data_IF_811918417987
#
_entry.id   IF_811918417987
#
_cell.length_a   1.000
_cell.length_b   1.000
_cell.length_c   1.000
_cell.angle_alpha   90.00
_cell.angle_beta   90.00
_cell.angle_gamma   90.00
#
_symmetry.space_group_name_H-M   'P 1'
#
loop_
_entity.id
_entity.type
_entity.pdbx_description
1 polymer ?
#
# COMPACT_ATOMS: atom_id res chain seq x y z
N UNK A 1 30.92 -11.32 -13.00
CA UNK A 1 31.33 -11.18 -10.90
C UNK A 1 30.39 -12.48 -10.75
N UNK A 2 31.07 -12.58 -9.50
CA UNK A 2 30.76 -14.01 -9.12
C UNK A 2 29.32 -13.93 -8.43
N UNK A 3 28.48 -13.00 -8.95
CA UNK A 3 26.98 -13.16 -8.69
C UNK A 3 26.56 -12.39 -10.15
N UNK A 4 25.87 -13.11 -10.40
CA UNK A 4 25.19 -12.32 -11.94
C UNK A 4 23.89 -11.75 -11.85
N UNK A 5 23.80 -11.25 -10.62
CA UNK A 5 22.23 -10.41 -11.01
C UNK A 5 22.72 -9.64 -9.96
N UNK A 6 24.12 -9.60 -9.49
CA UNK A 6 24.17 -7.95 -8.83
C UNK A 6 25.03 -7.01 -10.07
N UNK A 7 24.51 -5.77 -10.31
CA UNK A 7 24.20 -4.64 -11.20
C UNK A 7 25.04 -3.58 -10.48
N UNK A 8 25.70 -2.91 -11.37
CA UNK A 8 26.46 -1.76 -10.43
C UNK A 8 25.21 -0.87 -9.12
N UNK A 9 24.20 -0.87 -10.04
CA UNK A 9 22.95 -0.24 -9.22
C UNK A 9 22.83 -0.40 -7.83
N UNK A 10 22.33 -1.85 -8.23
CA UNK A 10 22.59 -2.47 -6.82
C UNK A 10 23.55 -2.07 -5.68
N UNK A 11 24.54 -2.52 -6.42
CA UNK A 11 26.44 -1.88 -5.00
C UNK A 11 25.63 -0.33 -4.63
N UNK A 12 25.68 0.15 -5.64
CA UNK A 12 25.28 2.00 -5.45
C UNK A 12 23.76 1.64 -4.34
N UNK A 13 22.68 1.24 -4.52
CA UNK A 13 22.09 1.63 -3.36
C UNK A 13 22.24 1.05 -2.37
N UNK A 14 23.05 -0.30 -2.15
CA UNK A 14 23.57 -0.67 -0.76
C UNK A 14 24.67 0.13 -0.11
N UNK A 15 25.39 0.99 -0.78
CA UNK A 15 26.63 1.72 -0.30
C UNK A 15 26.01 3.05 0.12
N UNK A 16 24.56 3.50 -0.46
CA UNK A 16 23.94 4.95 0.26
C UNK A 16 22.75 4.74 0.85
N UNK A 17 22.88 2.86 0.91
CA UNK A 17 21.81 2.58 2.80
C UNK A 17 22.92 2.60 3.72
N UNK A 18 24.01 2.47 3.72
CA UNK A 18 25.30 1.65 4.89
C UNK A 18 25.60 3.82 5.26
N UNK A 19 25.08 4.38 4.25
CA UNK A 19 25.37 5.87 4.61
C UNK A 19 26.34 6.48 3.77
N UNK A 20 26.96 5.83 2.22
CA UNK A 20 28.32 5.95 1.91
C UNK A 20 29.42 5.08 2.26
N UNK A 21 30.67 5.36 1.88
CA UNK A 21 31.84 4.99 2.09
C UNK A 21 32.33 4.81 3.65
N UNK A 22 31.96 5.72 4.42
CA UNK A 22 32.30 5.46 5.50
C UNK A 22 31.51 4.38 6.37
N UNK A 23 30.17 4.24 6.34
CA UNK A 23 29.88 3.00 6.38
C UNK A 23 29.42 1.98 6.38
N UNK A 24 30.18 1.42 4.88
CA UNK A 24 30.91 0.67 4.46
C UNK A 24 32.18 0.15 5.19
N UNK A 25 32.90 0.98 5.57
CA UNK A 25 33.84 0.66 6.09
C UNK A 25 34.08 0.44 7.67
N UNK A 26 33.06 1.08 8.54
CA UNK A 26 32.33 0.73 9.62
C UNK A 26 31.79 -0.59 9.64
N UNK A 27 31.01 -1.60 8.21
CA UNK A 27 30.56 -2.85 8.15
C UNK A 27 31.86 -3.93 7.92
N UNK A 28 32.55 -3.55 7.11
CA UNK A 28 33.48 -4.19 6.96
C UNK A 28 34.52 -4.53 7.89
N UNK A 29 34.90 -3.38 8.72
CA UNK A 29 35.29 -3.19 9.85
C UNK A 29 34.46 -4.67 11.31
N UNK A 30 33.29 -4.79 11.22
CA UNK A 30 32.36 -5.12 12.15
C UNK A 30 31.86 -3.81 13.42
N UNK A 31 32.22 -3.05 12.91
CA UNK A 31 31.56 -2.28 13.95
C UNK A 31 29.86 -1.98 13.53
N UNK A 32 29.53 -2.02 12.34
CA UNK A 32 28.19 -2.20 11.65
C UNK A 32 27.74 -3.76 10.95
N UNK A 33 26.60 -4.12 11.73
CA UNK A 33 25.87 -4.83 11.65
C UNK A 33 24.56 -4.41 11.03
N UNK A 34 24.31 -5.53 9.48
CA UNK A 34 23.12 -5.23 9.09
C UNK A 34 21.91 -6.46 9.67
N UNK A 35 20.98 -6.19 9.90
CA UNK A 35 19.94 -7.35 10.56
C UNK A 35 18.80 -7.07 9.78
N UNK A 36 18.01 -8.65 9.50
CA UNK A 36 16.39 -8.24 9.30
C UNK A 36 15.93 -6.67 9.62
N UNK A 37 15.39 -5.69 8.91
CA UNK A 37 14.57 -4.89 9.25
C UNK A 37 13.07 -5.25 10.19
N UNK A 38 13.05 -4.92 11.40
CA UNK A 38 11.13 -5.18 11.60
C UNK A 38 10.29 -3.88 11.44
N UNK A 39 10.61 -3.29 10.00
CA UNK A 39 10.29 -2.09 9.32
C UNK A 39 8.35 -3.04 8.90
N UNK A 40 7.39 -2.57 9.21
CA UNK A 40 6.22 -2.88 9.05
C UNK A 40 5.75 -3.24 7.32
N UNK A 41 7.30 -2.43 6.42
CA UNK A 41 6.96 -2.21 5.24
C UNK A 41 8.38 -2.85 4.64
N UNK A 42 8.57 -2.65 3.37
CA UNK A 42 9.82 -2.52 2.65
C UNK A 42 9.28 -2.23 1.44
N UNK A 43 10.67 -1.47 0.47
CA UNK A 43 10.39 -1.38 -0.74
C UNK A 43 11.59 -2.14 -1.73
N UNK A 44 11.24 -3.15 -2.70
CA UNK A 44 11.89 -3.47 -3.49
C UNK A 44 11.50 -3.26 -4.97
N UNK A 45 12.29 -3.47 -6.05
CA UNK A 45 12.73 -2.88 -7.21
C UNK A 45 11.25 -1.77 -7.59
N UNK A 46 11.31 -0.91 -6.40
CA UNK A 46 10.01 0.22 -6.56
C UNK A 46 8.40 -0.33 -6.38
N UNK A 47 8.30 -1.86 -5.91
CA UNK A 47 7.31 -2.32 -4.99
C UNK A 47 7.05 -2.03 -3.74
N UNK A 48 6.14 -1.67 -3.04
CA UNK A 48 6.39 -1.53 -1.82
C UNK A 48 5.17 -2.59 -1.06
N UNK A 49 6.02 -3.46 -0.34
CA UNK A 49 5.74 -4.76 0.26
C UNK A 49 5.17 -4.12 1.97
N UNK A 50 3.81 -5.39 1.81
CA UNK A 50 4.33 -5.38 3.84
C UNK A 50 2.59 -6.81 3.68
N UNK A 51 2.68 -6.67 4.51
CA UNK A 51 1.11 -7.81 5.15
C UNK A 51 0.48 -7.50 6.36
N UNK A 52 -1.02 -7.84 6.30
CA UNK A 52 -2.20 -7.66 6.83
C UNK A 52 -2.85 -8.60 7.17
N UNK A 53 -3.05 -8.73 8.36
CA UNK A 53 -4.38 -9.92 8.92
C UNK A 53 -5.40 -9.35 9.55
N UNK A 54 -6.50 -10.02 8.88
CA UNK A 54 -7.92 -9.57 9.47
C UNK A 54 -8.59 -10.29 10.42
N UNK A 55 -9.30 -9.57 11.86
CA UNK A 55 -9.59 -10.10 13.00
C UNK A 55 -11.09 -10.01 12.89
N UNK A 56 -11.90 -9.95 12.06
CA UNK A 56 -13.42 -9.80 11.99
C UNK A 56 -14.03 -8.46 12.14
N UNK A 57 -13.61 -7.67 12.06
CA UNK A 57 -13.90 -6.76 12.68
C UNK A 57 -14.95 -5.62 11.68
N UNK A 58 -16.31 -5.21 12.21
CA UNK A 58 -17.52 -5.39 11.33
C UNK A 58 -16.91 -3.74 10.60
N UNK A 59 -17.93 -3.13 9.54
CA UNK A 59 -17.74 -1.86 8.89
C UNK A 59 -17.94 -1.22 10.87
N UNK A 60 -19.12 -0.67 11.10
CA UNK A 60 -19.46 -0.23 12.59
C UNK A 60 -18.09 -0.01 13.28
N UNK A 61 -17.86 -1.40 13.71
CA UNK A 61 -16.71 -1.15 14.51
C UNK A 61 -14.85 -0.48 13.94
N UNK A 62 -15.19 -0.92 12.38
CA UNK A 62 -13.99 0.03 11.98
C UNK A 62 -14.05 1.51 11.93
N UNK A 63 -14.93 1.91 11.67
CA UNK A 63 -15.51 3.47 11.80
C UNK A 63 -15.16 3.95 13.35
N UNK A 64 -15.44 3.07 14.49
CA UNK A 64 -15.05 3.49 15.67
C UNK A 64 -13.42 3.69 15.74
N UNK A 65 -13.24 2.49 15.28
CA UNK A 65 -11.63 1.95 16.04
C UNK A 65 -10.52 2.86 14.76
N UNK A 66 -11.33 3.57 14.19
CA UNK A 66 -10.20 3.97 13.16
C UNK A 66 -10.17 5.89 13.40
N UNK A 67 -11.73 5.82 14.29
CA UNK A 67 -11.35 7.36 14.68
C UNK A 67 -10.80 7.69 16.32
N UNK A 68 -10.92 6.22 16.65
CA UNK A 68 -10.18 6.33 18.36
C UNK A 68 -8.34 6.35 18.38
N UNK A 69 -7.97 6.00 16.84
CA UNK A 69 -6.73 6.09 16.52
C UNK A 69 -6.84 7.35 15.98
N UNK A 70 -7.16 8.23 16.05
CA UNK A 70 -7.06 9.72 15.45
C UNK A 70 -7.50 9.47 13.75
N UNK A 71 -8.04 9.02 13.16
CA UNK A 71 -7.77 8.37 11.83
C UNK A 71 -9.05 9.45 11.47
N UNK A 72 -9.25 10.20 10.40
CA UNK A 72 -10.54 10.84 9.59
C UNK A 72 -11.05 9.81 9.01
N UNK A 73 -12.45 9.76 9.00
CA UNK A 73 -13.11 8.92 8.07
C UNK A 73 -14.50 10.01 8.23
N UNK A 74 -14.28 9.79 6.60
CA UNK A 74 -15.46 10.58 5.88
C UNK A 74 -16.54 9.96 5.64
N UNK A 75 -18.11 10.89 5.31
CA UNK A 75 -18.90 10.15 4.94
C UNK A 75 -19.39 9.39 4.07
N UNK A 76 -18.71 9.34 3.09
CA UNK A 76 -18.56 8.61 1.47
C UNK A 76 -17.99 6.99 2.06
N UNK A 77 -16.53 7.17 3.05
CA UNK A 77 -16.10 6.38 3.47
C UNK A 77 -16.95 5.42 4.59
N UNK A 78 -17.48 5.97 5.48
CA UNK A 78 -18.57 5.53 6.34
C UNK A 78 -19.56 4.57 5.41
N UNK A 79 -20.46 5.70 4.73
CA UNK A 79 -21.23 4.75 3.81
C UNK A 79 -20.92 3.63 3.20
N UNK A 80 -19.57 3.32 2.85
CA UNK A 80 -19.10 2.21 2.14
C UNK A 80 -18.98 1.43 3.35
N UNK A 81 -18.56 1.44 4.59
CA UNK A 81 -18.13 0.44 5.90
C UNK A 81 -19.74 -0.31 6.05
N UNK A 82 -20.22 0.61 5.78
CA UNK A 82 -22.12 -0.01 6.58
C UNK A 82 -22.57 -0.49 5.31
N UNK A 83 -21.91 -0.96 4.16
CA UNK A 83 -22.82 -1.38 3.41
C UNK A 83 -22.71 -2.44 2.95
N UNK A 84 -24.04 -3.47 3.15
CA UNK A 84 -23.47 -5.02 2.74
C UNK A 84 -23.15 -5.34 2.01
N UNK A 85 -22.34 -4.91 0.83
CA UNK A 85 -21.28 -4.99 -0.06
C UNK A 85 -19.68 -5.03 0.91
N UNK A 86 -19.45 -4.24 1.96
CA UNK A 86 -18.26 -4.46 2.75
C UNK A 86 -18.48 -6.01 3.75
N UNK A 87 -17.76 -6.84 2.97
CA UNK A 87 -17.57 -8.15 3.63
C UNK A 87 -16.21 -8.37 4.57
N UNK A 88 -16.12 -7.89 5.05
CA UNK A 88 -14.96 -8.41 5.83
C UNK A 88 -15.04 -9.69 6.11
N UNK A 89 -13.49 -9.71 6.49
CA UNK A 89 -12.77 -11.40 6.27
C UNK A 89 -12.27 -11.07 7.88
N UNK A 90 -12.02 -12.80 8.53
CA UNK A 90 -11.25 -12.99 9.51
C UNK A 90 -10.25 -13.88 9.74
N UNK A 91 -9.50 -13.64 10.00
CA UNK A 91 -8.02 -14.61 10.47
C UNK A 91 -7.08 -14.60 8.97
N UNK A 92 -7.46 -13.52 7.70
CA UNK A 92 -6.77 -13.88 6.52
C UNK A 92 -5.71 -13.01 6.80
N UNK A 93 -4.61 -13.63 6.74
CA UNK A 93 -3.26 -13.07 6.29
C UNK A 93 -3.14 -12.23 4.48
N UNK A 94 -3.34 -11.23 4.43
CA UNK A 94 -2.91 -10.76 2.86
C UNK A 94 -1.30 -10.19 2.63
N UNK A 95 -1.08 -10.64 2.08
CA UNK A 95 0.41 -9.69 1.44
C UNK A 95 -0.04 -9.10 0.45
N UNK A 96 0.16 -7.52 0.77
CA UNK A 96 0.28 -6.66 -0.29
C UNK A 96 1.63 -6.03 -0.77
N UNK A 97 1.18 -5.88 -2.05
CA UNK A 97 2.28 -4.69 -3.01
C UNK A 97 1.30 -3.94 -3.92
N UNK A 98 2.09 -2.94 -3.81
CA UNK A 98 1.59 -1.35 -4.05
C UNK A 98 2.68 -1.07 -5.06
N UNK A 99 2.14 -0.51 -6.39
CA UNK A 99 2.52 0.32 -7.29
C UNK A 99 2.81 1.27 -7.06
N UNK A 100 3.66 1.93 -7.03
CA UNK A 100 3.68 3.06 -7.70
C UNK A 100 3.29 4.07 -8.96
N UNK A 101 2.36 5.70 -8.66
CA UNK A 101 1.76 6.02 -9.63
C UNK A 101 2.73 6.54 -10.46
N UNK A 102 4.29 6.50 -10.27
CA UNK A 102 5.80 7.23 -11.19
C UNK A 102 5.75 5.99 -12.29
N UNK A 103 5.52 4.52 -12.05
CA UNK A 103 5.44 3.51 -12.74
C UNK A 103 4.85 3.70 -13.42
N UNK A 104 3.57 4.34 -13.90
CA UNK A 104 2.70 4.20 -15.06
C UNK A 104 3.14 6.13 -15.62
N UNK A 105 2.98 5.88 -17.27
CA UNK A 105 2.82 7.29 -17.88
C UNK A 105 1.70 7.78 -17.74
N UNK A 106 1.30 9.12 -17.80
CA UNK A 106 0.61 10.57 -17.18
C UNK A 106 -0.92 9.83 -18.27
N UNK A 107 -1.15 9.17 -19.08
CA UNK A 107 -1.94 7.81 -19.84
C UNK A 107 -2.31 7.09 -19.35
N UNK A 108 -1.19 6.35 -19.14
CA UNK A 108 -1.25 4.90 -18.27
C UNK A 108 -2.20 5.01 -16.57
N UNK A 109 -1.64 5.84 -16.59
CA UNK A 109 -1.85 6.04 -14.98
C UNK A 109 -3.73 6.06 -14.66
N UNK A 110 -4.72 5.59 -15.21
CA UNK A 110 -5.16 5.17 -15.13
C UNK A 110 -6.13 3.94 -14.59
N UNK A 111 -7.53 3.40 -13.70
CA UNK A 111 -7.47 2.28 -13.20
C UNK A 111 -7.24 1.16 -14.33
N UNK A 112 -7.82 1.07 -15.37
CA UNK A 112 -7.93 0.14 -16.07
C UNK A 112 -6.65 -0.49 -16.22
N UNK A 113 -5.46 0.48 -16.84
CA UNK A 113 -4.29 -0.32 -17.21
C UNK A 113 -3.63 -0.37 -15.78
N UNK A 114 -3.11 0.72 -14.63
CA UNK A 114 -3.30 -0.04 -13.64
C UNK A 114 -3.51 -1.66 -13.19
N UNK A 115 -4.72 -1.81 -13.19
CA UNK A 115 -5.57 -3.32 -13.25
C UNK A 115 -4.43 -4.00 -14.06
N UNK A 116 -4.74 -3.91 -15.38
CA UNK A 116 -3.70 -4.87 -16.41
C UNK A 116 -2.34 -5.28 -16.18
N UNK A 117 -1.97 -4.34 -15.58
CA UNK A 117 -0.02 -4.79 -14.77
C UNK A 117 -0.80 -5.55 -13.91
N UNK A 118 -0.99 -5.14 -12.74
CA UNK A 118 -1.36 -6.32 -11.73
C UNK A 118 -1.80 -7.17 -11.93
N UNK A 119 -2.81 -7.47 -12.96
CA UNK A 119 -2.95 -9.18 -13.36
C UNK A 119 -2.15 -9.44 -14.16
N UNK A 120 -1.18 -8.68 -14.93
CA UNK A 120 0.10 -9.17 -15.45
C UNK A 120 1.21 -9.62 -14.84
N UNK A 121 1.35 -9.09 -13.39
CA UNK A 121 1.98 -9.48 -12.09
C UNK A 121 1.36 -10.50 -11.44
N UNK A 122 -0.19 -11.38 -11.85
CA UNK A 122 -0.93 -12.52 -11.16
C UNK A 122 -1.58 -11.59 -9.76
N UNK A 123 -1.02 -10.78 -9.62
CA UNK A 123 -1.78 -10.10 -8.41
C UNK A 123 -3.69 -10.13 -8.39
N UNK A 124 -4.27 -10.10 -7.39
CA UNK A 124 -5.59 -10.01 -7.14
C UNK A 124 -6.23 -9.06 -6.87
N UNK A 125 -7.21 -8.11 -7.28
CA UNK A 125 -8.09 -7.06 -6.24
C UNK A 125 -7.95 -8.22 -4.74
N UNK A 126 -7.78 -6.76 -3.71
CA UNK A 126 -7.89 -7.41 -2.71
C UNK A 126 -9.55 -7.00 -1.65
N UNK A 127 -9.84 -7.47 -0.51
CA UNK A 127 -10.49 -7.04 -0.24
C UNK A 127 -10.49 -5.49 0.47
N UNK A 128 -11.72 -4.97 0.39
CA UNK A 128 -11.69 -3.38 0.84
C UNK A 128 -11.47 -2.89 2.16
N UNK A 129 -11.48 -3.98 2.96
CA UNK A 129 -11.18 -3.71 4.80
C UNK A 129 -9.85 -3.57 4.35
N UNK A 130 -8.37 -4.34 3.50
CA UNK A 130 -6.95 -3.61 3.54
C UNK A 130 -7.21 -2.53 3.62
N UNK A 131 -7.51 -1.51 3.30
CA UNK A 131 -7.22 0.28 3.26
C UNK A 131 -7.80 0.53 4.95
N UNK A 132 -8.58 0.08 5.65
CA UNK A 132 -8.63 -0.32 6.94
C UNK A 132 -7.56 -0.48 8.00
N UNK A 133 -7.06 -1.99 7.70
CA UNK A 133 -6.08 -2.76 8.72
C UNK A 133 -4.69 -2.10 7.76
N UNK A 134 -4.43 -1.31 6.45
CA UNK A 134 -3.46 -0.20 6.29
C UNK A 134 -3.50 1.06 6.83
N UNK A 135 -4.64 1.54 7.70
CA UNK A 135 -4.51 2.69 8.01
C UNK A 135 -3.65 2.22 10.02
N UNK A 136 -3.99 0.96 10.15
CA UNK A 136 -3.23 0.73 11.75
C UNK A 136 -1.74 0.02 11.13
N UNK A 137 -1.44 -0.58 10.00
CA UNK A 137 0.10 -1.13 9.84
C UNK A 137 1.02 -0.18 9.81
N UNK A 138 0.49 1.33 8.91
CA UNK A 138 1.11 2.11 7.95
C UNK A 138 0.84 3.73 9.14
N UNK A 139 2.06 3.98 9.66
CA UNK A 139 2.10 5.19 10.36
C UNK A 139 2.21 6.76 9.75
N UNK A 140 1.64 7.67 9.91
CA UNK A 140 2.22 9.06 8.84
C UNK A 140 3.50 9.03 8.58
N UNK A 141 4.75 8.92 9.81
CA UNK A 141 5.74 8.82 9.33
C UNK A 141 6.22 8.10 7.82
N UNK A 142 5.90 6.50 8.34
CA UNK A 142 6.24 5.50 7.03
C UNK A 142 5.43 6.12 5.57
N UNK A 143 4.02 6.86 5.36
CA UNK A 143 3.93 7.08 4.27
C UNK A 143 4.34 8.28 4.12
N UNK A 144 5.59 9.24 4.66
CA UNK A 144 6.42 10.44 4.56
C UNK A 144 7.49 9.13 4.04
N UNK A 145 8.02 8.35 4.12
CA UNK A 145 9.19 7.73 3.85
C UNK A 145 9.19 7.07 2.38
N UNK A 146 8.00 6.79 2.44
CA UNK A 146 7.35 5.67 1.26
C UNK A 146 7.46 7.24 0.22
N UNK A 147 6.70 8.23 0.26
CA UNK A 147 6.64 10.02 -0.15
C UNK A 147 5.72 9.16 -1.38
N UNK A 148 4.63 9.11 -0.75
CA UNK A 148 3.32 9.04 -1.38
C UNK A 148 2.15 9.83 -0.53
N UNK A 149 1.58 10.31 -0.99
CA UNK A 149 0.11 11.28 -0.74
C UNK A 149 -0.91 10.38 -0.33
N UNK A 150 -1.04 9.29 -0.80
CA UNK A 150 -2.63 8.22 -0.88
C UNK A 150 -1.67 6.48 -1.57
N UNK A 151 -2.72 5.99 -0.63
CA UNK A 151 -2.34 4.48 -1.10
C UNK A 151 -3.93 4.06 -1.62
N UNK A 152 -3.93 3.73 -2.22
CA UNK A 152 -5.29 3.19 -2.99
C UNK A 152 -5.31 1.55 -3.13
N UNK A 153 -6.31 1.33 -1.96
CA UNK A 153 -6.54 -0.48 -2.63
C UNK A 153 -7.45 -0.65 -3.44
N UNK A 154 -7.17 -1.47 -4.54
CA UNK A 154 -7.74 -1.76 -5.34
C UNK A 154 -8.97 -3.09 -5.75
N UNK A 155 -9.74 -2.90 -4.50
CA UNK A 155 -10.88 -3.77 -4.48
C UNK A 155 -11.76 -3.35 -4.98
N UNK A 156 -12.79 -4.60 -5.39
CA UNK A 156 -14.13 -4.58 -6.07
C UNK A 156 -14.90 -3.36 -5.86
N UNK A 157 -14.93 -2.27 -6.71
CA UNK A 157 -15.78 -1.29 -6.05
C UNK A 157 -16.61 -1.12 -5.29
N UNK A 158 -17.41 -0.35 -4.21
CA UNK A 158 -18.29 -0.23 -3.63
C UNK A 158 -19.06 0.81 -3.81
N UNK A 159 -20.63 0.73 -3.93
CA UNK A 159 -21.47 1.80 -4.08
C UNK A 159 -21.49 2.17 -2.54
N UNK A 160 -21.06 3.78 -2.70
CA UNK A 160 -21.78 4.56 -1.94
C UNK A 160 -22.94 5.44 -1.73
N UNK A 161 -23.42 5.98 -0.57
CA UNK A 161 -24.64 6.86 -0.71
C UNK A 161 -25.53 7.13 -1.83
N UNK A 162 -24.53 8.42 -2.73
CA UNK A 162 -24.64 9.25 -3.92
C UNK A 162 -24.85 7.78 -4.88
N UNK A 163 -24.51 7.12 -5.09
CA UNK A 163 -24.47 5.83 -5.94
C UNK A 163 -23.13 5.58 -6.78
N UNK A 164 -22.02 6.57 -6.33
CA UNK A 164 -20.88 6.04 -7.08
C UNK A 164 -20.17 5.39 -6.59
N UNK A 165 -19.49 4.41 -7.81
CA UNK A 165 -18.53 3.36 -7.59
C UNK A 165 -17.41 3.90 -6.66
N UNK A 166 -16.91 3.37 -5.65
CA UNK A 166 -15.56 3.55 -5.15
C UNK A 166 -14.59 3.05 -4.20
N UNK A 167 -13.55 3.51 -4.29
CA UNK A 167 -12.01 2.50 -4.21
C UNK A 167 -11.66 3.69 -2.30
N UNK A 168 -11.35 2.58 -1.86
CA UNK A 168 -11.10 2.93 -0.33
C UNK A 168 -9.87 3.46 -0.10
N UNK A 169 -8.83 4.43 0.63
CA UNK A 169 -7.69 4.64 0.54
C UNK A 169 -7.47 5.35 1.57
N UNK A 170 -5.69 5.26 1.84
CA UNK A 170 -5.03 5.51 3.25
C UNK A 170 -4.51 6.87 2.49
N UNK A 171 -4.78 7.81 2.71
CA UNK A 171 -3.97 9.10 3.11
C UNK A 171 -2.45 9.42 3.88
N UNK A 172 -1.42 10.15 3.35
CA UNK A 172 -0.36 10.35 4.32
C UNK A 172 -0.97 11.33 5.60
N UNK A 173 -2.32 12.03 6.18
CA UNK A 173 -2.41 12.68 6.71
C UNK A 173 -3.27 11.76 7.94
N UNK A 174 -3.14 10.43 8.01
CA UNK A 174 -3.81 9.80 9.42
C UNK A 174 -5.31 9.78 8.99
N UNK A 175 -5.78 9.63 7.47
CA UNK A 175 -7.11 9.81 7.23
C UNK A 175 -7.61 8.35 5.70
N UNK A 176 -8.84 8.46 6.18
CA UNK A 176 -9.52 6.85 5.04
C UNK A 176 -10.40 7.92 4.30
N UNK A 177 -10.17 7.46 2.98
CA UNK A 177 -11.01 8.29 1.84
C UNK A 177 -11.37 7.37 0.85
N UNK A 178 -12.47 7.56 -0.01
CA UNK A 178 -13.15 7.07 -0.91
C UNK A 178 -13.18 7.70 -2.31
N UNK A 179 -12.60 7.14 -3.76
CA UNK A 179 -12.24 7.88 -4.40
C UNK A 179 -12.98 7.46 -5.70
N UNK A 180 -13.55 7.99 -6.65
CA UNK A 180 -13.91 7.29 -7.70
C UNK A 180 -13.24 5.91 -8.62
N UNK A 181 -13.94 4.53 -8.17
CA UNK A 181 -13.78 3.62 -8.99
C UNK A 181 -13.68 3.40 -10.52
N UNK A 182 -14.13 4.34 -11.17
CA UNK A 182 -14.66 4.47 -12.54
C UNK A 182 -12.91 4.26 -13.60
N UNK A 183 -13.37 3.20 -14.31
CA UNK A 183 -12.27 2.53 -15.16
C UNK A 183 -11.24 3.42 -15.69
N UNK A 184 -11.94 5.24 -15.95
CA UNK A 184 -11.21 5.79 -16.23
C UNK A 184 -10.45 7.26 -15.80
N UNK A 185 -10.52 6.85 -14.30
CA UNK A 185 -9.87 7.73 -13.45
C UNK A 185 -8.68 8.22 -13.51
N UNK A 186 -7.98 9.26 -13.73
CA UNK A 186 -6.70 9.62 -13.78
C UNK A 186 -6.04 10.18 -12.46
N UNK A 187 -5.42 9.05 -12.00
CA UNK A 187 -4.57 9.01 -10.73
C UNK A 187 -3.37 10.01 -10.95
N UNK A 188 -2.87 10.76 -9.82
CA UNK A 188 -1.98 11.21 -9.48
C UNK A 188 -0.65 10.50 -9.52
N UNK A 189 1.01 11.21 -10.01
CA UNK A 189 1.94 10.45 -9.43
C UNK A 189 2.17 9.72 -8.44
N UNK A 190 1.90 10.48 -7.63
CA UNK A 190 2.23 10.77 -5.84
C UNK A 190 1.47 10.15 -5.08
N UNK A 191 0.01 8.35 -5.63
CA UNK A 191 0.18 7.61 -5.40
C UNK A 191 0.42 6.04 -5.64
N UNK A 192 -0.02 5.37 -4.70
CA UNK A 192 0.66 4.08 -4.51
C UNK A 192 -1.31 3.45 -4.87
N UNK A 193 -0.61 1.81 -5.50
CA UNK A 193 -2.46 1.25 -5.92
C UNK A 193 -2.20 -0.46 -5.57
N UNK A 194 -2.52 -0.56 -4.16
CA UNK A 194 -2.27 -1.99 -3.66
C UNK A 194 -2.90 -3.05 -4.48
N UNK A 195 -2.02 -4.25 -3.92
CA UNK A 195 -2.99 -5.22 -4.79
C UNK A 195 -2.85 -6.84 -3.71
N UNK A 196 -3.71 -7.77 -3.75
CA UNK A 196 -3.18 -8.56 -3.14
C UNK A 196 -2.06 -9.27 -3.57
N UNK A 197 -0.95 -10.39 -3.08
CA UNK A 197 -0.39 -11.50 -3.29
C UNK A 197 -1.12 -13.08 -3.79
N UNK A 198 -1.44 -13.87 -4.57
CA UNK A 198 -1.79 -15.11 -3.93
C UNK A 198 -1.00 -16.07 -3.56
N UNK A 199 -1.06 -16.49 -2.09
CA UNK A 199 -0.44 -17.19 -1.18
C UNK A 199 -0.62 -18.97 -2.00
N UNK A 200 0.74 -19.28 -2.08
CA UNK A 200 0.46 -20.93 -2.60
C UNK A 200 -0.23 -22.05 -0.94
#
# INVERSE_FOLDING_TARGET
MKYGELTLGHVEAVVNKLGGMEGVQKFLSGELTVSESESPWYINNGVIHFAVTSDGTTGEEWIKRLRDQGVFVNLDTESILLSPDFKPTNGVTTVVEALEGSFFSEEERNTTEIRAEAQRQGWQQPNAEVACLMCERLTPEDMKAIDLAWIIVMHEPIKSSDGTLNLLSMGRSNLIHAYSGDYSFIWRKKCGFAFAVPQE
#
